data_IF_210415823064
#
_entry.id   IF_210415823064
#
_cell.length_a   1.000
_cell.length_b   1.000
_cell.length_c   1.000
_cell.angle_alpha   90.00
_cell.angle_beta   90.00
_cell.angle_gamma   90.00
#
_symmetry.space_group_name_H-M   'P 1'
#
loop_
_entity.id
_entity.type
_entity.pdbx_description
1 polymer ?
#
# COMPACT_ATOMS: atom_id res chain seq x y z
N UNK A 1 -13.17 1.06 30.93
CA UNK A 1 -13.47 0.60 29.89
C UNK A 1 -11.86 1.18 29.22
N UNK A 2 -10.81 0.49 29.42
CA UNK A 2 -9.89 0.50 28.61
C UNK A 2 -9.80 0.50 27.21
N UNK A 3 -9.58 1.73 26.70
CA UNK A 3 -9.29 1.57 25.33
C UNK A 3 -8.33 1.74 24.57
N UNK A 4 -7.55 1.11 23.59
CA UNK A 4 -6.51 0.77 23.12
C UNK A 4 -6.47 1.69 21.76
N UNK A 5 -5.99 2.35 21.30
CA UNK A 5 -5.98 3.38 19.75
C UNK A 5 -4.42 2.81 19.07
N UNK A 6 -5.01 2.53 18.09
CA UNK A 6 -3.50 2.28 16.92
C UNK A 6 -3.48 3.66 16.10
N UNK A 7 -2.48 3.63 15.55
CA UNK A 7 -2.00 4.93 14.91
C UNK A 7 -3.10 5.25 14.11
N UNK A 8 -3.56 6.94 14.00
CA UNK A 8 -4.61 7.24 13.87
C UNK A 8 -5.86 6.97 13.75
N UNK A 9 -6.41 6.06 14.98
CA UNK A 9 -7.44 5.25 14.30
C UNK A 9 -8.41 6.08 15.46
N UNK A 10 -9.52 6.36 15.06
CA UNK A 10 -10.48 7.62 16.43
C UNK A 10 -12.19 6.54 16.51
N UNK A 11 -12.58 6.42 17.90
CA UNK A 11 -13.60 6.01 17.95
C UNK A 11 -14.74 6.83 18.53
N UNK A 12 -15.79 6.87 17.67
CA UNK A 12 -17.14 7.37 18.64
C UNK A 12 -17.98 7.03 19.84
N UNK A 13 -17.69 6.72 20.70
CA UNK A 13 -18.71 6.68 22.18
C UNK A 13 -20.34 6.67 22.19
N UNK A 14 -20.88 6.09 21.69
CA UNK A 14 -22.32 6.21 21.43
C UNK A 14 -23.18 6.15 22.82
N UNK A 15 -24.15 6.66 23.54
CA UNK A 15 -24.64 6.51 24.81
C UNK A 15 -26.27 6.90 24.36
N UNK A 16 -26.89 5.64 24.27
CA UNK A 16 -28.37 5.83 23.48
C UNK A 16 -29.03 6.07 24.82
N UNK A 17 -30.35 6.58 24.41
CA UNK A 17 -31.11 6.84 25.50
C UNK A 17 -31.53 5.12 26.01
N UNK A 18 -32.00 4.77 25.22
CA UNK A 18 -32.94 3.31 25.40
C UNK A 18 -31.83 2.31 25.46
N UNK A 19 -32.17 1.35 26.39
CA UNK A 19 -31.63 0.28 26.86
C UNK A 19 -30.99 -0.96 25.48
N UNK A 20 -30.01 -0.48 25.10
CA UNK A 20 -29.43 -1.20 24.02
C UNK A 20 -29.32 -2.90 24.52
N UNK A 21 -29.92 -4.24 24.11
CA UNK A 21 -29.11 -5.58 24.49
C UNK A 21 -27.53 -5.09 24.66
N UNK A 22 -27.17 -5.93 25.78
CA UNK A 22 -26.10 -5.55 25.92
C UNK A 22 -24.78 -5.80 24.85
N UNK A 23 -24.50 -4.48 24.34
CA UNK A 23 -23.08 -4.88 23.00
C UNK A 23 -22.19 -5.28 23.99
N UNK A 24 -21.48 -6.47 22.56
CA UNK A 24 -20.08 -7.22 23.65
C UNK A 24 -19.39 -6.20 23.67
N UNK A 25 -18.52 -6.32 24.18
CA UNK A 25 -17.41 -5.70 24.45
C UNK A 25 -16.93 -5.76 23.12
N UNK A 26 -15.70 -5.03 22.86
CA UNK A 26 -15.09 -5.72 21.56
C UNK A 26 -14.36 -6.64 21.74
N UNK A 27 -13.85 -8.03 21.73
CA UNK A 27 -12.55 -8.91 22.27
C UNK A 27 -11.47 -8.30 22.16
N UNK A 28 -10.70 -7.94 23.18
CA UNK A 28 -9.27 -7.64 23.77
C UNK A 28 -8.62 -7.81 21.98
N UNK A 29 -8.16 -6.95 21.42
CA UNK A 29 -7.69 -7.46 20.10
C UNK A 29 -6.45 -8.25 20.14
N UNK A 30 -6.35 -9.25 19.61
CA UNK A 30 -5.40 -10.46 19.82
C UNK A 30 -4.49 -10.18 19.17
N UNK A 31 -3.12 -10.32 19.69
CA UNK A 31 -1.87 -9.77 19.12
C UNK A 31 -1.60 -10.18 17.85
N UNK A 32 -1.38 -9.83 16.60
CA UNK A 32 -1.12 -10.21 15.57
C UNK A 32 -0.13 -10.87 15.28
N UNK A 33 0.12 -12.48 14.88
CA UNK A 33 1.22 -13.62 14.93
C UNK A 33 1.68 -13.32 13.34
N UNK A 34 2.67 -13.25 12.96
CA UNK A 34 3.64 -13.87 11.48
C UNK A 34 3.24 -15.49 11.23
N UNK A 35 2.11 -14.75 10.30
CA UNK A 35 1.69 -16.28 8.96
C UNK A 35 2.66 -16.32 8.07
N UNK A 36 3.22 -15.24 7.44
CA UNK A 36 3.76 -16.06 6.27
C UNK A 36 4.40 -14.28 6.31
N UNK A 37 5.36 -14.26 5.12
CA UNK A 37 6.51 -12.81 4.73
C UNK A 37 6.64 -13.07 3.46
N UNK A 38 6.11 -11.94 2.48
CA UNK A 38 6.09 -12.09 0.84
C UNK A 38 7.18 -11.09 0.34
N UNK A 39 8.46 -12.33 0.10
CA UNK A 39 10.14 -11.62 -0.28
C UNK A 39 9.86 -10.84 -1.65
N UNK A 40 9.15 -11.65 -2.57
CA UNK A 40 9.19 -11.14 -3.90
C UNK A 40 9.38 -12.87 -5.12
N UNK A 41 10.18 -12.69 -5.66
CA UNK A 41 9.59 -11.23 -7.08
C UNK A 41 8.26 -10.39 -7.27
N UNK A 42 9.00 -9.10 -7.36
CA UNK A 42 7.32 -8.32 -7.81
C UNK A 42 7.53 -7.72 -8.89
N UNK A 43 6.49 -7.82 -9.60
CA UNK A 43 6.53 -7.27 -11.11
C UNK A 43 5.81 -6.03 -10.97
N UNK A 44 6.28 -4.75 -10.80
CA UNK A 44 5.66 -3.61 -11.07
C UNK A 44 5.11 -2.81 -12.57
N UNK A 45 4.02 -2.57 -12.54
CA UNK A 45 3.61 -2.05 -14.00
C UNK A 45 3.67 -0.17 -13.82
N UNK A 46 3.64 0.63 -14.45
CA UNK A 46 3.84 2.01 -14.57
C UNK A 46 3.22 2.43 -15.35
N UNK A 47 2.67 3.81 -16.04
CA UNK A 47 1.73 3.70 -16.25
C UNK A 47 2.49 5.20 -17.10
N UNK A 48 2.79 5.10 -18.87
CA UNK A 48 3.92 5.74 -19.72
C UNK A 48 3.16 6.97 -19.56
N UNK A 49 2.21 7.44 -19.63
CA UNK A 49 1.58 8.48 -19.65
C UNK A 49 2.11 9.79 -18.58
N UNK A 50 2.18 9.39 -17.65
CA UNK A 50 3.10 9.90 -16.77
C UNK A 50 4.54 9.78 -16.59
N UNK A 51 5.68 9.64 -17.45
CA UNK A 51 6.71 9.20 -17.27
C UNK A 51 7.22 7.69 -16.98
N UNK A 52 6.32 7.09 -16.66
CA UNK A 52 6.95 5.71 -15.92
C UNK A 52 7.52 4.58 -17.55
N UNK A 53 7.84 3.44 -16.47
CA UNK A 53 8.71 2.57 -18.07
C UNK A 53 7.51 1.90 -18.66
N UNK A 54 7.36 1.62 -19.82
CA UNK A 54 6.51 1.01 -20.80
C UNK A 54 5.90 -0.53 -20.62
N UNK A 55 7.43 -0.88 -20.37
CA UNK A 55 7.70 -2.70 -19.80
C UNK A 55 7.67 -2.84 -18.62
N UNK A 56 6.64 -4.10 -18.11
CA UNK A 56 6.69 -4.25 -16.31
C UNK A 56 8.13 -4.27 -16.04
N UNK A 57 8.53 -4.09 -14.65
CA UNK A 57 9.96 -3.72 -13.92
C UNK A 57 9.75 -5.20 -13.05
N UNK A 58 10.57 -6.54 -13.06
CA UNK A 58 10.63 -7.06 -11.82
C UNK A 58 11.48 -6.99 -11.24
N UNK A 59 11.31 -6.77 -9.85
CA UNK A 59 12.01 -6.41 -8.57
C UNK A 59 12.16 -7.75 -7.41
N UNK A 60 13.93 -8.03 -6.79
CA UNK A 60 13.28 -8.93 -6.20
C UNK A 60 13.15 -8.47 -5.10
N UNK A 61 13.31 -7.30 -4.12
CA UNK A 61 12.86 -6.75 -3.42
C UNK A 61 12.00 -5.12 -3.21
N UNK A 62 10.84 -5.01 -2.41
CA UNK A 62 10.71 -3.70 -2.35
C UNK A 62 11.59 -2.44 -1.94
N UNK A 63 11.12 -1.50 -2.73
CA UNK A 63 12.50 0.04 -2.72
C UNK A 63 11.81 1.21 -2.71
N UNK A 64 11.88 2.25 -2.10
CA UNK A 64 11.91 3.60 -2.67
C UNK A 64 12.02 4.00 -3.71
N UNK A 65 11.40 4.29 -4.52
CA UNK A 65 11.18 4.94 -6.04
C UNK A 65 12.46 5.48 -6.17
N UNK A 66 12.46 6.14 -4.82
CA UNK A 66 13.32 7.47 -5.37
C UNK A 66 14.23 7.05 -5.20
N UNK A 67 15.30 6.12 -4.88
CA UNK A 67 16.57 5.73 -4.66
C UNK A 67 16.85 4.89 -6.31
N UNK A 68 15.90 4.56 -6.91
CA UNK A 68 16.09 4.51 -8.65
C UNK A 68 17.06 4.89 -9.48
N UNK A 69 17.70 4.23 -10.05
CA UNK A 69 18.77 4.66 -10.88
C UNK A 69 17.79 5.30 -11.96
N UNK A 70 16.69 4.92 -12.46
CA UNK A 70 16.13 5.05 -13.78
C UNK A 70 14.81 5.99 -13.65
N UNK A 71 15.50 7.49 -13.91
CA UNK A 71 14.68 8.83 -13.75
C UNK A 71 12.98 8.51 -14.07
N UNK A 72 12.89 7.58 -15.03
CA UNK A 72 10.98 7.30 -15.15
C UNK A 72 10.52 6.64 -13.70
N UNK A 73 11.78 5.78 -12.96
CA UNK A 73 10.65 5.92 -11.81
C UNK A 73 10.83 6.67 -10.52
N UNK A 74 12.77 6.84 -10.72
CA UNK A 74 12.93 7.85 -9.59
C UNK A 74 11.85 9.52 -9.39
N UNK A 75 11.48 9.78 -9.90
CA UNK A 75 10.15 11.12 -10.09
C UNK A 75 9.12 10.70 -10.96
N UNK A 76 8.31 9.21 -10.52
CA UNK A 76 7.22 8.85 -11.05
C UNK A 76 6.40 9.22 -10.30
N UNK A 77 5.12 9.77 -10.64
CA UNK A 77 3.93 10.20 -9.36
C UNK A 77 2.73 10.05 -10.30
N UNK A 78 1.59 9.07 -9.82
CA UNK A 78 0.45 8.54 -10.64
C UNK A 78 0.63 6.92 -9.85
N UNK A 79 -0.08 5.90 -10.30
CA UNK A 79 -0.56 4.64 -9.97
C UNK A 79 0.16 3.68 -10.60
N UNK A 80 0.82 2.87 -9.70
CA UNK A 80 1.55 1.72 -10.06
C UNK A 80 1.29 0.53 -9.66
N UNK A 81 1.04 -0.70 -10.45
CA UNK A 81 0.14 -1.84 -10.01
C UNK A 81 1.74 -2.49 -9.40
N UNK A 82 1.84 -3.38 -8.27
CA UNK A 82 2.57 -4.47 -8.01
C UNK A 82 1.91 -5.67 -7.73
N UNK A 83 2.34 -6.77 -9.04
CA UNK A 83 1.98 -8.10 -8.83
C UNK A 83 3.12 -9.18 -7.81
N UNK A 84 2.61 -9.99 -6.82
CA UNK A 84 3.41 -11.60 -6.25
C UNK A 84 2.35 -12.73 -6.65
N UNK A 85 3.12 -13.11 -6.77
CA UNK A 85 2.87 -14.98 -6.27
C UNK A 85 3.27 -15.05 -4.47
N UNK A 86 2.49 -15.76 -4.15
CA UNK A 86 2.73 -16.40 -2.98
C UNK A 86 2.12 -17.98 -2.14
N UNK A 87 3.19 -18.61 -1.31
CA UNK A 87 2.26 -19.59 -0.89
C UNK A 87 1.97 -19.51 0.36
N UNK A 88 0.81 -20.01 0.64
CA UNK A 88 0.32 -20.13 2.22
C UNK A 88 0.00 -21.62 2.55
N UNK A 89 0.96 -21.87 3.78
CA UNK A 89 0.86 -23.18 4.31
C UNK A 89 0.46 -23.26 5.30
N UNK A 90 -0.64 -24.33 5.37
CA UNK A 90 -1.27 -24.47 7.34
C UNK A 90 -2.32 -23.64 7.58
N UNK A 91 -3.54 -22.87 6.32
CA UNK A 91 -4.29 -21.77 6.70
C UNK A 91 -5.52 -22.94 7.56
N UNK A 92 -5.78 -22.17 8.70
CA UNK A 92 -6.83 -22.17 9.48
C UNK A 92 -7.64 -21.53 9.29
N UNK A 93 -9.05 -22.35 8.86
CA UNK A 93 -9.47 -21.53 8.73
C UNK A 93 -10.76 -21.22 9.82
N UNK A 94 -10.00 -21.34 11.05
CA UNK A 94 -11.20 -20.70 12.38
C UNK A 94 -9.91 -19.33 12.78
N UNK A 95 -9.13 -19.10 12.15
CA UNK A 95 -8.54 -17.66 12.10
C UNK A 95 -8.73 -16.43 11.48
N UNK A 96 -8.55 -15.36 12.10
CA UNK A 96 -8.97 -14.74 10.98
C UNK A 96 -7.63 -14.12 10.38
N UNK A 97 -7.42 -13.38 9.34
CA UNK A 97 -6.28 -13.22 8.48
C UNK A 97 -6.26 -11.44 7.73
N UNK A 98 -5.13 -10.94 7.91
CA UNK A 98 -4.78 -9.41 7.36
C UNK A 98 -3.52 -9.61 6.37
N UNK A 99 -3.15 -8.79 5.34
CA UNK A 99 -2.50 -8.44 4.76
C UNK A 99 -1.98 -6.70 5.30
N UNK A 100 -0.75 -7.26 6.04
CA UNK A 100 -0.14 -6.25 6.14
C UNK A 100 0.84 -5.34 4.78
N UNK A 101 0.97 -4.32 4.79
CA UNK A 101 1.97 -3.98 3.82
C UNK A 101 3.21 -3.31 3.64
N UNK A 102 3.27 -3.31 5.10
CA UNK A 102 4.56 -2.62 5.74
C UNK A 102 4.75 -0.76 5.62
N UNK A 103 5.13 0.02 5.17
CA UNK A 103 5.21 1.06 4.80
C UNK A 103 4.70 1.30 3.02
N UNK A 104 3.75 2.41 2.81
CA UNK A 104 3.16 2.47 1.85
C UNK A 104 3.46 4.17 1.62
N UNK A 105 3.49 5.07 0.18
CA UNK A 105 3.45 6.15 -0.30
C UNK A 105 2.38 5.96 -1.21
N UNK A 106 1.21 7.04 -1.08
CA UNK A 106 0.45 7.52 -0.14
C UNK A 106 -0.68 6.72 0.49
N UNK A 107 -0.74 5.91 -0.92
CA UNK A 107 -2.47 4.91 -0.54
C UNK A 107 -2.19 3.77 -1.36
N UNK A 108 -2.85 2.49 -1.00
CA UNK A 108 -2.71 1.32 -1.71
C UNK A 108 -4.41 0.81 -1.91
N UNK A 109 -4.46 0.70 -2.95
CA UNK A 109 -5.73 -0.75 -3.25
C UNK A 109 -5.16 -2.05 -3.59
N UNK A 110 -5.90 -2.89 -2.70
CA UNK A 110 -5.70 -4.55 -2.37
C UNK A 110 -6.34 -5.09 -2.78
N UNK A 111 -6.03 -6.55 -3.61
CA UNK A 111 -6.75 -7.50 -4.34
C UNK A 111 -5.82 -8.71 -3.98
N UNK A 112 -6.55 -9.95 -3.34
CA UNK A 112 -5.45 -10.90 -3.58
C UNK A 112 -6.62 -11.86 -3.95
N UNK A 113 -6.47 -12.86 -5.04
CA UNK A 113 -7.16 -13.96 -5.38
C UNK A 113 -7.89 -13.35 -6.40
N UNK A 114 -7.60 -12.10 -7.11
CA UNK A 114 -8.78 -11.10 -8.13
C UNK A 114 -9.91 -10.80 -7.09
N UNK A 115 -9.84 -10.75 -5.78
CA UNK A 115 -10.61 -10.33 -4.68
C UNK A 115 -10.69 -9.04 -4.49
N UNK A 116 -11.36 -7.95 -5.01
CA UNK A 116 -11.14 -6.32 -3.95
C UNK A 116 -11.19 -6.40 -2.58
N UNK A 117 -10.26 -6.29 -1.85
CA UNK A 117 -10.31 -5.92 -0.46
C UNK A 117 -10.49 -5.08 0.19
N UNK A 118 -10.56 -3.90 -0.43
CA UNK A 118 -10.54 -2.51 -0.62
C UNK A 118 -9.18 -1.50 -0.59
N UNK A 119 -9.23 0.18 0.32
CA UNK A 119 -8.56 1.05 -0.26
C UNK A 119 -7.49 0.96 1.84
N UNK A 120 -6.41 0.97 1.43
CA UNK A 120 -6.01 1.82 2.56
C UNK A 120 -4.66 2.78 2.44
N UNK A 121 -5.00 3.85 3.28
CA UNK A 121 -4.61 5.58 3.26
C UNK A 121 -4.29 5.86 4.29
N UNK A 122 -3.96 5.36 5.36
CA UNK A 122 -3.19 5.14 6.23
C UNK A 122 -2.65 4.10 7.15
N UNK A 123 -1.77 4.23 8.42
CA UNK A 123 -1.56 3.78 8.90
C UNK A 123 -2.27 2.80 10.34
N UNK A 124 -2.49 1.99 10.33
CA UNK A 124 -1.47 0.19 10.38
C UNK A 124 -2.11 0.09 8.75
N UNK A 125 -1.06 -0.34 8.06
CA UNK A 125 -0.97 -0.12 6.28
C UNK A 125 -1.65 -1.70 6.67
N UNK A 126 -2.68 -1.97 6.99
CA UNK A 126 -3.13 -3.50 7.07
C UNK A 126 -4.95 -3.18 6.59
N UNK A 127 -5.18 -4.51 6.10
CA UNK A 127 -6.44 -4.85 5.49
C UNK A 127 -6.72 -6.54 5.64
N UNK A 128 -8.22 -6.97 6.27
CA UNK A 128 -8.60 -8.35 6.25
C UNK A 128 -8.42 -8.72 5.07
N UNK A 129 -7.77 -9.95 4.88
CA UNK A 129 -8.10 -10.76 3.81
C UNK A 129 -9.62 -11.28 3.42
N UNK A 130 -10.92 -11.07 4.22
CA UNK A 130 -12.27 -11.36 3.82
C UNK A 130 -12.39 -12.33 2.92
N UNK A 131 -11.85 -13.87 3.82
CA UNK A 131 -11.78 -14.86 3.27
C UNK A 131 -11.12 -14.97 1.74
N UNK A 132 -10.54 -14.30 1.32
CA UNK A 132 -9.98 -14.67 -0.69
C UNK A 132 -8.53 -15.29 -0.11
N UNK A 133 -8.15 -15.65 1.27
CA UNK A 133 -6.75 -16.41 1.05
C UNK A 133 -6.87 -17.43 1.17
N UNK A 134 -6.20 -18.38 0.54
CA UNK A 134 -6.51 -20.18 -0.02
C UNK A 134 -5.17 -20.78 0.35
N UNK A 135 -5.52 -22.18 1.00
CA UNK A 135 -4.55 -23.01 1.18
C UNK A 135 -3.46 -23.06 -0.19
N UNK A 136 -2.07 -23.13 -0.08
CA UNK A 136 -1.33 -23.16 -1.39
C UNK A 136 -1.17 -21.71 -2.01
N UNK A 137 -0.86 -21.95 -3.23
CA UNK A 137 -0.79 -20.48 -4.36
C UNK A 137 -1.82 -19.37 -4.15
N UNK A 138 -1.43 -18.39 -3.74
CA UNK A 138 -2.37 -17.02 -4.15
C UNK A 138 -1.28 -16.08 -4.70
N UNK A 139 -2.28 -15.39 -5.25
CA UNK A 139 -2.17 -13.75 -6.16
C UNK A 139 -2.29 -12.64 -5.12
N UNK A 140 -1.10 -11.70 -5.30
CA UNK A 140 -1.05 -10.60 -4.36
C UNK A 140 -1.06 -9.26 -5.76
N UNK A 141 -2.34 -8.76 -5.33
CA UNK A 141 -2.33 -7.37 -6.14
C UNK A 141 -2.48 -5.92 -5.75
N UNK A 142 -1.21 -5.23 -5.50
CA UNK A 142 -1.57 -4.02 -4.66
C UNK A 142 -1.00 -2.47 -5.59
N UNK A 143 -2.43 -1.88 -5.69
CA UNK A 143 -2.13 -0.62 -6.33
C UNK A 143 -1.82 0.50 -5.89
N UNK A 144 -0.88 0.97 -5.92
CA UNK A 144 -0.16 2.30 -5.77
C UNK A 144 -0.48 3.27 -5.74
N UNK A 145 -1.15 4.34 -5.48
CA UNK A 145 -0.92 5.85 -5.58
C UNK A 145 0.01 6.57 -4.94
N UNK A 146 0.74 7.50 -5.60
CA UNK A 146 1.77 8.22 -4.68
C UNK A 146 1.53 9.60 -5.14
N UNK A 147 2.01 10.69 -4.18
CA UNK A 147 1.58 12.31 -4.67
C UNK A 147 2.22 13.12 -5.73
N UNK A 148 2.00 13.81 -6.26
CA UNK A 148 2.86 14.83 -7.60
C UNK A 148 3.57 15.05 -7.40
N UNK A 149 4.25 15.32 -6.86
CA UNK A 149 5.54 16.28 -6.07
C UNK A 149 6.86 15.50 -6.82
N UNK A 150 7.29 14.80 -6.62
CA UNK A 150 8.55 13.91 -7.15
C UNK A 150 8.38 14.13 -8.89
N UNK A 151 7.17 13.99 -9.78
CA UNK A 151 7.47 14.44 -10.95
C UNK A 151 7.36 15.69 -11.17
N UNK A 152 6.57 16.97 -10.52
CA UNK A 152 7.12 18.38 -10.54
C UNK A 152 8.06 18.27 -10.06
N UNK A 153 8.85 18.08 -9.25
CA UNK A 153 10.38 18.49 -9.15
C UNK A 153 11.04 17.59 -10.15
N UNK A 154 10.69 16.59 -11.02
CA UNK A 154 11.66 15.85 -12.09
C UNK A 154 11.27 16.41 -13.17
N UNK A 155 10.28 17.06 -13.66
CA UNK A 155 9.92 17.53 -14.73
C UNK A 155 10.42 19.31 -14.69
N UNK A 156 11.00 19.88 -13.37
CA UNK A 156 11.86 20.98 -13.35
C UNK A 156 13.27 20.78 -14.11
N UNK A 157 13.76 19.92 -14.20
CA UNK A 157 14.97 19.60 -14.40
C UNK A 157 14.46 19.30 -16.28
N UNK A 158 13.58 19.41 -16.75
CA UNK A 158 13.29 18.92 -18.42
C UNK A 158 13.17 20.29 -18.86
N UNK A 159 13.94 20.31 -20.89
CA UNK A 159 12.75 21.15 -20.88
C UNK A 159 11.54 21.33 -21.16
N UNK A 160 10.66 22.15 -21.26
CA UNK A 160 9.17 22.58 -21.30
C UNK A 160 8.43 21.76 -21.95
N UNK A 161 8.80 21.01 -23.40
CA UNK A 161 8.11 20.33 -24.28
C UNK A 161 8.62 18.87 -24.24
N UNK A 162 9.67 18.53 -23.24
CA UNK A 162 9.46 16.91 -22.30
C UNK A 162 8.82 17.21 -20.83
N UNK A 163 8.21 17.50 -20.30
CA UNK A 163 7.41 17.54 -19.12
C UNK A 163 6.39 17.27 -19.38
N UNK A 164 5.98 16.07 -18.33
CA UNK A 164 4.87 15.44 -18.03
C UNK A 164 3.83 15.90 -17.68
N UNK A 165 3.80 16.85 -16.82
CA UNK A 165 2.98 18.05 -16.18
C UNK A 165 2.74 19.11 -16.82
N UNK A 166 1.51 20.06 -16.24
CA UNK A 166 1.58 21.05 -16.71
C UNK A 166 1.19 22.26 -14.97
N UNK A 167 1.54 23.12 -14.92
CA UNK A 167 1.23 24.24 -13.58
C UNK A 167 1.48 25.11 -13.87
N UNK A 168 0.30 26.02 -13.50
CA UNK A 168 0.55 27.24 -13.76
C UNK A 168 1.50 28.04 -12.81
N UNK A 169 1.43 27.43 -11.52
CA UNK A 169 2.90 28.28 -10.37
C UNK A 169 3.52 26.64 -9.69
N UNK A 170 4.91 27.65 -10.42
CA UNK A 170 6.23 26.33 -10.46
C UNK A 170 6.50 26.87 -8.27
N UNK A 171 6.46 26.07 -7.94
CA UNK A 171 6.74 25.87 -6.54
C UNK A 171 8.15 24.95 -6.03
N UNK A 172 8.33 24.13 -6.74
CA UNK A 172 9.39 22.85 -6.95
C UNK A 172 10.61 23.50 -7.60
N UNK A 173 11.43 23.24 -7.57
CA UNK A 173 12.91 23.50 -7.96
C UNK A 173 13.33 21.98 -8.15
N UNK A 174 14.54 21.72 -9.31
CA UNK A 174 15.20 20.38 -9.55
C UNK A 174 15.80 19.85 -8.41
N UNK A 175 16.35 20.72 -7.36
CA UNK A 175 17.26 20.56 -6.57
C UNK A 175 16.15 20.42 -4.94
N UNK A 176 14.57 20.08 -5.02
CA UNK A 176 14.13 20.14 -4.02
C UNK A 176 14.10 18.21 -3.83
N UNK A 177 13.99 18.35 -2.43
CA UNK A 177 13.90 16.91 -2.09
C UNK A 177 12.52 16.07 -2.24
N UNK A 178 12.87 14.93 -2.76
CA UNK A 178 12.02 14.05 -3.06
C UNK A 178 11.24 13.35 -2.22
N UNK A 179 9.91 12.69 -2.42
CA UNK A 179 9.21 12.49 -1.32
C UNK A 179 9.30 10.55 -1.41
N UNK A 180 9.68 9.60 -0.20
CA UNK A 180 9.45 8.50 -0.75
C UNK A 180 8.12 8.27 -0.87
N UNK A 181 8.55 7.28 -1.88
CA UNK A 181 7.00 6.91 -2.98
C UNK A 181 6.89 5.24 -3.00
N UNK A 182 5.95 4.87 -3.41
CA UNK A 182 5.51 3.59 -3.84
C UNK A 182 5.68 2.47 -2.42
N UNK A 183 5.39 1.26 -2.95
CA UNK A 183 5.14 0.10 -1.98
C UNK A 183 6.74 -0.37 -1.18
N UNK A 184 6.99 0.39 -0.02
CA UNK A 184 8.21 0.32 0.98
C UNK A 184 7.91 -1.04 1.70
N UNK A 185 6.79 -2.04 1.89
CA UNK A 185 7.00 -3.31 2.72
C UNK A 185 7.45 -2.96 3.97
N UNK A 186 8.32 -4.21 4.84
CA UNK A 186 7.39 -5.32 4.28
C UNK A 186 6.22 -6.03 4.17
N UNK A 187 5.33 -6.91 3.12
CA UNK A 187 4.52 -6.86 3.06
C UNK A 187 4.58 -8.84 3.77
N UNK A 188 3.54 -8.34 4.44
CA UNK A 188 3.37 -9.84 5.27
C UNK A 188 1.75 -10.19 5.55
N UNK A 189 1.43 -11.75 5.52
CA UNK A 189 0.30 -11.97 6.35
C UNK A 189 0.49 -12.54 7.88
N UNK A 190 -0.78 -12.00 8.38
CA UNK A 190 -0.95 -12.11 10.17
C UNK A 190 -2.28 -12.57 9.94
N UNK A 191 -1.86 -13.19 11.53
CA UNK A 191 -3.59 -14.04 11.45
C UNK A 191 -3.40 -13.61 13.26
N UNK A 192 -4.66 -13.40 13.63
CA UNK A 192 -5.08 -13.11 15.18
C UNK A 192 -5.61 -13.85 15.88
#
# INVERSE_FOLDING_TARGET
MPLRFEPHEGYFIVFPKDKLSRAQAPKDRAESILASSLEGPWTIRFDPEWGGPEEPVTIPELFDWTDSPDPGIKYYSGTATYDTDFTMEGLDTAKNYKISLGDVKAMAQVFLNDKNLGVVWTEPWTISTSNALVEGNNHLRVIVVNLWQNRLIGDEALPKEQRHTFTTWHHYSAEDQLLPSGLLGPVKVLSD
#
